data_IF_679532747478
#
_entry.id   IF_679532747478
#
_cell.length_a   1.000
_cell.length_b   1.000
_cell.length_c   1.000
_cell.angle_alpha   90.00
_cell.angle_beta   90.00
_cell.angle_gamma   90.00
#
_symmetry.space_group_name_H-M   'P 1'
#
loop_
_entity.id
_entity.type
_entity.pdbx_description
1 polymer ?
#
# COMPACT_ATOMS: atom_id res chain seq x y z
N UNK A 1 -10.12 8.75 -21.14
CA UNK A 1 -10.07 9.56 -19.71
C UNK A 1 -9.29 10.71 -19.85
N UNK A 2 -9.65 11.76 -20.06
CA UNK A 2 -8.77 13.12 -19.83
C UNK A 2 -8.23 13.24 -18.51
N UNK A 3 -6.81 13.17 -18.04
CA UNK A 3 -6.72 13.21 -17.31
C UNK A 3 -6.42 14.96 -16.89
N UNK A 4 -7.42 15.02 -16.59
CA UNK A 4 -7.40 17.37 -15.93
C UNK A 4 -6.85 16.98 -14.53
N UNK A 5 -5.68 17.37 -14.49
CA UNK A 5 -4.96 17.32 -13.18
C UNK A 5 -6.23 18.93 -12.81
N UNK A 6 -6.70 18.95 -12.24
CA UNK A 6 -7.19 19.84 -11.27
C UNK A 6 -6.17 20.52 -10.44
N UNK A 7 -6.24 22.15 -10.88
CA UNK A 7 -4.99 23.02 -10.20
C UNK A 7 -4.98 22.68 -8.98
N UNK A 8 -3.67 22.32 -8.22
CA UNK A 8 -3.83 21.83 -6.66
C UNK A 8 -4.10 24.06 -6.60
N UNK A 9 -4.89 24.26 -5.01
CA UNK A 9 -5.20 25.76 -5.06
C UNK A 9 -3.59 26.43 -4.45
N UNK A 10 -3.39 27.57 -4.99
CA UNK A 10 -2.18 27.98 -4.26
C UNK A 10 -2.57 28.12 -2.56
N UNK A 11 -3.77 28.21 -2.11
CA UNK A 11 -3.44 28.17 -0.47
C UNK A 11 -3.21 26.81 0.02
N UNK A 12 -3.20 26.04 -0.68
CA UNK A 12 -2.75 24.44 -0.07
C UNK A 12 -1.75 24.09 -0.94
N UNK A 13 -0.89 24.71 -1.45
CA UNK A 13 0.10 23.96 -2.52
C UNK A 13 1.53 23.67 -1.35
N UNK A 14 1.59 24.63 -0.34
CA UNK A 14 2.56 23.86 0.59
C UNK A 14 2.48 22.12 1.46
N UNK A 15 1.24 22.73 1.63
CA UNK A 15 0.67 21.42 2.03
C UNK A 15 0.61 20.10 1.49
N UNK A 16 0.36 20.24 -0.02
CA UNK A 16 0.41 19.02 -0.70
C UNK A 16 1.88 19.10 -1.08
N UNK A 17 2.72 19.88 -1.41
CA UNK A 17 4.45 19.75 -1.39
C UNK A 17 4.56 18.25 -0.30
N UNK A 18 4.80 19.06 0.83
CA UNK A 18 4.78 18.19 2.18
C UNK A 18 4.06 17.07 2.12
N UNK A 19 2.96 17.40 1.83
CA UNK A 19 1.71 15.48 2.13
C UNK A 19 2.84 14.49 0.85
N UNK A 20 3.23 14.97 -0.53
CA UNK A 20 3.97 13.95 -1.16
C UNK A 20 5.09 13.52 -0.91
N UNK A 21 5.99 14.24 0.07
CA UNK A 21 7.11 13.56 0.38
C UNK A 21 7.59 14.75 1.89
N UNK A 22 7.09 14.12 2.88
CA UNK A 22 6.89 14.48 3.97
C UNK A 22 8.16 13.70 4.85
N UNK A 23 9.28 14.85 4.83
CA UNK A 23 10.85 14.89 5.07
C UNK A 23 10.75 13.77 6.42
N UNK A 24 11.23 12.70 6.79
CA UNK A 24 11.03 12.12 7.96
C UNK A 24 9.83 11.46 8.61
N UNK A 25 8.70 11.50 7.88
CA UNK A 25 7.51 10.81 8.47
C UNK A 25 7.20 9.71 7.13
N UNK A 26 8.03 9.15 6.14
CA UNK A 26 8.02 8.18 5.92
C UNK A 26 8.75 7.16 6.19
N UNK A 27 8.06 6.02 6.26
CA UNK A 27 8.82 4.75 7.05
C UNK A 27 9.39 3.78 5.91
N UNK A 28 9.93 3.54 5.68
CA UNK A 28 11.11 2.52 4.61
C UNK A 28 11.47 1.54 5.61
N UNK A 29 10.92 0.20 4.93
CA UNK A 29 11.69 -0.84 5.57
C UNK A 29 11.65 -1.83 4.33
N UNK A 30 12.57 -2.38 4.11
CA UNK A 30 13.11 -3.47 3.39
C UNK A 30 12.88 -4.77 3.61
N UNK A 31 12.16 -5.82 2.62
CA UNK A 31 12.02 -7.01 2.76
C UNK A 31 12.86 -8.25 2.94
N UNK A 32 12.86 -9.23 2.92
CA UNK A 32 13.73 -10.22 2.19
C UNK A 32 13.82 -10.32 1.09
N UNK A 33 15.01 -10.90 0.19
CA UNK A 33 15.03 -11.45 -0.93
C UNK A 33 14.66 -12.55 -1.25
N UNK A 34 13.68 -12.24 -2.04
CA UNK A 34 12.60 -13.30 -3.04
C UNK A 34 13.42 -13.66 -4.13
N UNK A 35 13.33 -15.57 -4.19
CA UNK A 35 13.80 -15.75 -5.36
C UNK A 35 12.14 -15.80 -6.22
N UNK A 36 12.48 -16.03 -7.54
CA UNK A 36 11.28 -15.87 -8.41
C UNK A 36 11.67 -17.36 -9.07
N UNK A 37 10.62 -17.77 -8.42
CA UNK A 37 10.67 -19.53 -8.73
C UNK A 37 10.29 -19.76 -10.48
N UNK A 38 11.25 -20.91 -11.11
CA UNK A 38 11.67 -21.33 -12.48
C UNK A 38 12.12 -20.15 -13.17
N UNK A 39 12.68 -19.39 -12.37
CA UNK A 39 13.64 -18.13 -13.21
C UNK A 39 15.31 -17.42 -12.39
N UNK A 40 16.09 -16.82 -13.23
CA UNK A 40 17.30 -16.59 -12.85
C UNK A 40 17.21 -15.43 -11.91
N UNK A 41 15.95 -15.07 -11.78
CA UNK A 41 15.89 -13.07 -10.85
C UNK A 41 15.40 -13.44 -9.78
N UNK A 42 16.31 -12.30 -9.02
CA UNK A 42 15.52 -12.31 -6.89
C UNK A 42 14.66 -11.17 -7.26
N UNK A 43 13.78 -10.85 -6.35
CA UNK A 43 13.36 -9.80 -5.81
C UNK A 43 13.58 -8.79 -4.83
N UNK A 44 14.06 -7.82 -4.28
CA UNK A 44 14.26 -7.02 -3.16
C UNK A 44 13.07 -6.13 -3.18
N UNK A 45 12.12 -6.04 -2.01
CA UNK A 45 10.95 -5.09 -2.15
C UNK A 45 11.12 -4.01 -0.61
N UNK A 46 10.88 -3.00 -1.53
CA UNK A 46 11.11 -1.72 0.01
C UNK A 46 9.74 -1.15 -0.13
N UNK A 47 9.28 -1.57 1.11
CA UNK A 47 7.93 -0.55 1.34
C UNK A 47 8.27 0.43 2.07
N UNK A 48 7.30 1.44 1.79
CA UNK A 48 7.24 2.95 1.80
C UNK A 48 6.21 3.28 2.73
N UNK A 49 6.08 3.66 3.64
CA UNK A 49 4.58 4.03 3.97
C UNK A 49 4.81 5.46 4.24
N UNK A 50 3.92 6.52 3.55
CA UNK A 50 3.96 8.00 4.30
C UNK A 50 3.06 7.89 5.64
N UNK A 51 3.53 8.37 7.01
CA UNK A 51 2.72 8.58 8.05
C UNK A 51 1.75 9.77 8.09
N UNK A 52 1.81 10.54 7.38
CA UNK A 52 0.85 11.75 7.51
C UNK A 52 -0.56 11.15 6.48
N UNK A 53 -0.18 10.69 5.45
CA UNK A 53 -1.57 10.22 4.36
C UNK A 53 -2.23 9.25 4.91
N UNK A 54 -1.56 8.36 5.56
CA UNK A 54 -2.29 7.41 6.71
C UNK A 54 -2.52 7.36 7.44
N UNK A 55 -2.70 8.62 8.18
CA UNK A 55 -3.63 9.34 9.64
C UNK A 55 -4.76 10.42 8.44
N UNK A 56 -4.55 10.23 7.61
CA UNK A 56 -5.81 11.39 7.03
C UNK A 56 -6.33 10.24 6.48
N UNK A 57 -5.98 9.39 5.57
CA UNK A 57 -6.79 7.99 5.53
C UNK A 57 -7.65 7.29 6.29
N UNK A 58 -6.91 6.92 7.58
CA UNK A 58 -7.86 6.42 8.64
C UNK A 58 -9.17 7.37 9.33
N UNK A 59 -8.37 8.38 9.48
CA UNK A 59 -9.71 9.44 9.33
C UNK A 59 -10.58 9.65 8.71
N UNK A 60 -10.54 9.95 7.10
CA UNK A 60 -11.47 9.95 6.20
C UNK A 60 -12.25 8.64 6.28
N UNK A 61 -11.91 7.08 6.58
CA UNK A 61 -12.66 6.41 6.70
C UNK A 61 -13.23 6.07 7.94
N UNK A 62 -13.03 6.68 9.29
CA UNK A 62 -13.57 6.29 10.35
C UNK A 62 -14.33 7.39 10.36
N UNK A 63 -14.43 8.40 9.85
CA UNK A 63 -15.39 9.49 9.96
C UNK A 63 -16.45 9.07 8.61
N UNK A 64 -16.69 8.27 7.93
CA UNK A 64 -17.41 7.98 6.78
C UNK A 64 -18.09 6.99 7.12
N UNK A 65 -17.56 5.74 8.17
CA UNK A 65 -18.57 4.85 8.75
C UNK A 65 -19.11 5.24 10.24
N UNK A 66 -18.89 6.24 11.21
CA UNK A 66 -19.39 6.67 11.90
C UNK A 66 -20.56 7.06 11.79
N UNK A 67 -21.29 6.47 12.99
CA UNK A 67 -22.84 6.51 13.07
C UNK A 67 -23.14 8.06 13.84
N UNK A 68 -24.12 9.03 12.49
CA UNK A 68 -24.45 10.90 13.29
C UNK A 68 -25.16 10.72 14.39
N UNK A 69 -25.73 11.89 14.64
CA UNK A 69 -26.15 12.11 15.93
C UNK A 69 -27.82 11.83 15.85
N UNK A 70 -27.99 11.47 14.25
CA UNK A 70 -29.17 11.18 13.73
C UNK A 70 -29.22 9.68 13.24
N UNK A 71 -28.25 8.97 14.04
CA UNK A 71 -28.41 7.71 13.69
C UNK A 71 -28.54 6.95 11.74
N UNK A 72 -28.24 8.15 11.29
CA UNK A 72 -27.77 7.98 10.11
C UNK A 72 -25.66 7.51 9.79
N UNK A 73 -25.35 6.94 9.10
CA UNK A 73 -24.34 6.68 8.37
C UNK A 73 -24.08 7.18 6.88
N UNK A 74 -23.33 8.76 6.62
CA UNK A 74 -22.96 9.75 5.36
C UNK A 74 -21.77 9.37 5.33
N UNK A 75 -21.59 8.27 3.86
CA UNK A 75 -20.28 8.13 3.58
C UNK A 75 -19.57 9.38 2.77
N UNK A 76 -20.36 10.54 2.42
CA UNK A 76 -19.48 11.73 2.23
C UNK A 76 -19.49 12.68 3.07
N UNK A 77 -19.56 12.47 4.65
CA UNK A 77 -19.47 13.31 5.64
C UNK A 77 -17.95 13.24 6.30
N UNK A 78 -17.19 14.21 6.06
CA UNK A 78 -15.62 13.83 6.47
C UNK A 78 -15.35 15.19 7.50
N UNK A 79 -16.35 15.56 8.42
CA UNK A 79 -16.57 16.06 9.16
C UNK A 79 -16.88 15.48 10.36
N UNK A 80 -16.86 14.34 10.61
CA UNK A 80 -17.70 13.47 11.72
C UNK A 80 -16.48 13.22 12.95
N UNK A 81 -16.81 13.65 14.18
CA UNK A 81 -16.05 13.70 15.33
C UNK A 81 -16.02 11.85 15.48
N UNK A 82 -14.67 11.57 15.48
CA UNK A 82 -14.28 10.26 15.50
C UNK A 82 -13.55 10.46 17.20
N UNK A 83 -12.83 9.21 17.44
CA UNK A 83 -11.97 9.11 18.73
C UNK A 83 -10.88 8.05 17.97
N UNK A 84 -9.73 8.75 17.58
CA UNK A 84 -8.38 8.11 17.11
C UNK A 84 -7.62 7.94 17.71
N UNK A 85 -6.69 7.02 18.54
CA UNK A 85 -5.42 6.85 19.24
C UNK A 85 -4.87 6.29 18.24
N UNK A 86 -3.56 6.13 18.90
CA UNK A 86 -2.30 5.86 18.03
C UNK A 86 -2.41 4.07 17.43
N UNK A 87 -2.50 3.66 18.72
CA UNK A 87 -2.87 2.56 17.99
C UNK A 87 -4.07 1.51 17.11
N UNK A 88 -5.44 2.41 17.47
CA UNK A 88 -6.29 2.47 16.16
C UNK A 88 -5.66 2.97 14.86
N UNK A 89 -4.83 3.49 14.68
CA UNK A 89 -3.79 4.03 13.28
C UNK A 89 -3.26 2.88 13.00
N UNK A 90 -2.18 2.64 13.61
CA UNK A 90 -1.66 1.11 13.38
C UNK A 90 -2.37 0.34 13.12
N UNK A 91 -3.49 -0.09 13.76
CA UNK A 91 -4.88 -1.35 13.73
C UNK A 91 -4.90 -1.13 12.01
N UNK A 92 -5.43 0.53 12.10
CA UNK A 92 -5.63 0.54 10.20
C UNK A 92 -4.94 0.27 8.94
N UNK A 93 -3.65 0.62 9.50
CA UNK A 93 -2.08 0.26 8.76
C UNK A 93 -1.82 -1.48 8.75
N UNK A 94 -1.98 -1.86 9.64
CA UNK A 94 -1.87 -3.07 9.63
C UNK A 94 -2.94 -3.87 9.24
N UNK A 95 -4.61 -3.33 9.45
CA UNK A 95 -5.05 -3.67 8.35
C UNK A 95 -4.87 -3.81 6.50
N UNK A 96 -4.45 -2.49 6.24
CA UNK A 96 -4.48 -2.06 5.03
C UNK A 96 -3.18 -3.23 4.50
N UNK A 97 -2.53 -3.05 5.04
CA UNK A 97 -1.02 -4.51 4.46
C UNK A 97 -1.38 -5.79 4.37
N UNK A 98 -2.14 -5.98 5.38
CA UNK A 98 -2.58 -7.63 5.46
C UNK A 98 -3.50 -7.56 3.90
N UNK A 99 -4.58 -6.62 3.09
CA UNK A 99 -5.45 -6.67 2.68
C UNK A 99 -5.17 -6.31 1.51
N UNK A 100 -3.92 -5.53 1.06
CA UNK A 100 -3.32 -5.13 -0.08
C UNK A 100 -2.24 -5.10 0.05
N UNK A 101 -2.41 -6.63 -0.66
CA UNK A 101 -0.14 -7.20 -0.44
C UNK A 101 0.20 -6.12 -1.88
N UNK A 102 1.68 -6.32 -1.85
CA UNK A 102 2.06 -6.32 -3.18
C UNK A 102 2.45 -7.31 -4.08
N UNK A 103 1.99 -7.07 -5.51
CA UNK A 103 1.53 -8.30 -6.50
C UNK A 103 1.94 -7.77 -7.48
N UNK A 104 3.42 -8.79 -7.95
CA UNK A 104 4.15 -9.07 -9.22
C UNK A 104 3.35 -9.75 -9.92
N UNK A 105 2.80 -9.20 -11.46
CA UNK A 105 1.86 -10.07 -12.34
C UNK A 105 2.85 -9.41 -13.84
N UNK A 106 1.96 -10.21 -14.63
CA UNK A 106 2.14 -9.76 -16.13
C UNK A 106 2.09 -8.65 -16.51
N UNK A 107 2.07 -7.88 -17.39
CA UNK A 107 1.05 -6.76 -18.05
C UNK A 107 0.22 -7.07 -19.02
N UNK A 108 -0.94 -8.24 -19.36
CA UNK A 108 -1.68 -8.47 -19.78
C UNK A 108 -2.81 -8.15 -20.12
N UNK A 109 -3.28 -8.34 -21.61
CA UNK A 109 -4.52 -7.43 -22.08
C UNK A 109 -5.60 -8.44 -21.45
N UNK A 110 -6.82 -7.79 -21.55
CA UNK A 110 -7.97 -8.47 -21.20
C UNK A 110 -8.25 -9.88 -22.17
N UNK A 111 -7.92 -9.90 -23.47
CA UNK A 111 -7.99 -11.57 -23.50
C UNK A 111 -7.23 -12.06 -24.24
N UNK A 112 -5.60 -11.61 -23.71
CA UNK A 112 -5.10 -12.77 -23.39
C UNK A 112 -4.82 -13.33 -21.90
N UNK A 113 -5.26 -12.38 -20.88
CA UNK A 113 -5.52 -13.12 -19.67
C UNK A 113 -6.99 -14.15 -19.37
N UNK A 114 -8.03 -13.82 -20.74
CA UNK A 114 -8.92 -14.75 -20.71
C UNK A 114 -8.41 -16.56 -21.17
N UNK A 115 -7.52 -16.16 -22.25
CA UNK A 115 -6.81 -17.51 -22.78
C UNK A 115 -5.91 -18.55 -21.72
N UNK A 116 -5.42 -17.54 -20.71
CA UNK A 116 -4.80 -18.30 -19.68
C UNK A 116 -5.63 -19.39 -18.72
N UNK A 117 -5.26 -21.02 -18.46
CA UNK A 117 -5.63 -21.90 -18.15
C UNK A 117 -6.05 -21.47 -16.50
N UNK A 118 -6.82 -22.29 -15.69
CA UNK A 118 -7.17 -21.85 -14.62
C UNK A 118 -5.81 -21.82 -13.59
N UNK A 119 -5.69 -21.61 -12.94
CA UNK A 119 -4.30 -22.07 -12.29
C UNK A 119 -4.42 -21.72 -10.93
N UNK A 120 -3.46 -21.71 -9.73
CA UNK A 120 -3.48 -21.63 -8.17
C UNK A 120 -4.35 -20.69 -7.57
N UNK A 121 -3.90 -19.67 -8.04
CA UNK A 121 -4.69 -18.62 -8.10
C UNK A 121 -6.30 -18.64 -8.39
N UNK A 122 -6.97 -19.28 -8.88
CA UNK A 122 -8.39 -19.44 -8.79
C UNK A 122 -9.05 -20.28 -7.45
N UNK A 123 -8.28 -20.79 -6.98
CA UNK A 123 -8.29 -21.54 -5.49
C UNK A 123 -8.15 -20.51 -4.30
N UNK A 124 -7.52 -19.51 -4.28
CA UNK A 124 -6.94 -18.14 -3.71
C UNK A 124 -8.10 -17.20 -3.29
N UNK A 125 -8.84 -17.17 -2.13
CA UNK A 125 -9.84 -16.08 -1.73
C UNK A 125 -9.39 -15.24 -1.06
N UNK A 126 -8.33 -15.34 -0.32
CA UNK A 126 -7.53 -14.26 0.81
C UNK A 126 -5.91 -14.12 0.29
N UNK A 127 -5.59 -12.87 0.25
CA UNK A 127 -4.19 -12.91 0.49
C UNK A 127 -3.15 -13.67 0.85
N UNK A 128 -2.16 -14.58 0.37
CA UNK A 128 -1.57 -15.73 0.80
C UNK A 128 -0.28 -14.46 1.18
N UNK A 129 0.37 -14.87 2.26
CA UNK A 129 1.80 -14.69 2.98
C UNK A 129 2.92 -14.67 1.72
N UNK A 130 3.06 -15.58 1.35
CA UNK A 130 4.24 -15.55 0.31
C UNK A 130 3.47 -16.52 -1.00
N UNK A 131 3.09 -16.81 -1.78
CA UNK A 131 3.37 -17.68 -2.91
C UNK A 131 3.96 -17.24 -4.48
N UNK A 132 4.01 -17.89 -5.18
CA UNK A 132 5.11 -17.28 -6.35
C UNK A 132 4.21 -18.73 -7.31
N UNK A 133 3.76 -18.30 -8.32
CA UNK A 133 3.23 -19.26 -9.18
C UNK A 133 3.33 -18.57 -10.86
N UNK A 134 3.74 -19.35 -11.52
CA UNK A 134 3.88 -19.33 -12.65
C UNK A 134 3.13 -20.09 -13.67
N UNK A 135 2.08 -19.73 -14.50
CA UNK A 135 1.32 -20.11 -15.18
C UNK A 135 1.98 -20.80 -16.29
N UNK A 136 1.54 -22.08 -16.73
CA UNK A 136 2.63 -23.45 -17.84
C UNK A 136 2.69 -22.20 -18.99
N UNK A 137 1.67 -21.66 -19.43
CA UNK A 137 1.51 -20.91 -20.79
C UNK A 137 2.57 -19.76 -20.64
N UNK A 138 3.07 -19.07 -19.84
CA UNK A 138 4.35 -17.87 -19.67
C UNK A 138 5.37 -18.78 -18.91
N UNK A 139 5.85 -19.90 -19.01
CA UNK A 139 6.98 -20.36 -18.34
C UNK A 139 7.53 -20.17 -20.01
N UNK A 140 9.12 -19.94 -19.62
CA UNK A 140 10.04 -19.13 -20.33
C UNK A 140 9.96 -18.43 -21.01
N UNK A 141 9.13 -17.73 -20.94
CA UNK A 141 8.95 -16.22 -21.66
C UNK A 141 9.85 -15.16 -20.61
N UNK A 142 10.27 -14.19 -21.13
CA UNK A 142 11.19 -12.94 -20.93
C UNK A 142 10.49 -12.46 -19.41
N UNK A 143 10.73 -12.58 -17.99
CA UNK A 143 11.04 -11.49 -17.17
C UNK A 143 11.44 -9.90 -17.79
N UNK A 144 10.79 -9.38 -18.34
CA UNK A 144 11.46 -8.50 -18.85
C UNK A 144 10.66 -6.95 -17.98
N UNK A 145 11.34 -5.76 -17.77
CA UNK A 145 10.40 -4.87 -16.79
C UNK A 145 9.38 -4.10 -17.49
N UNK A 146 8.96 -4.44 -18.93
CA UNK A 146 8.33 -3.79 -19.76
C UNK A 146 7.15 -4.34 -19.80
N UNK A 147 7.15 -6.23 -19.65
CA UNK A 147 6.13 -7.34 -19.68
C UNK A 147 5.45 -7.23 -18.40
N UNK A 148 6.13 -6.64 -17.09
CA UNK A 148 5.97 -7.07 -15.88
C UNK A 148 4.81 -5.29 -14.79
N UNK A 149 4.10 -6.03 -14.09
CA UNK A 149 3.91 -4.81 -13.38
C UNK A 149 3.85 -4.91 -11.87
N UNK A 150 4.30 -4.39 -10.92
CA UNK A 150 4.04 -4.34 -9.73
C UNK A 150 3.16 -3.27 -9.23
N UNK A 151 2.05 -3.91 -8.64
CA UNK A 151 1.03 -3.11 -8.10
C UNK A 151 0.81 -3.67 -6.57
N UNK A 152 0.56 -1.81 -5.85
CA UNK A 152 -0.64 -2.66 -4.86
C UNK A 152 -1.95 -2.89 -4.68
N UNK A 153 -2.88 -3.98 -5.15
CA UNK A 153 -4.00 -4.12 -5.05
C UNK A 153 -4.21 -5.72 -4.29
N UNK A 154 -5.25 -5.96 -4.29
CA UNK A 154 -6.09 -7.09 -3.97
C UNK A 154 -6.73 -7.76 -4.84
N UNK A 155 -5.92 -8.93 -5.75
CA UNK A 155 -6.10 -9.96 -7.06
C UNK A 155 -7.75 -10.41 -6.85
N UNK A 156 -8.11 -10.44 -5.62
CA UNK A 156 -8.41 -11.58 -4.86
C UNK A 156 -10.08 -11.21 -4.55
N UNK A 157 -10.30 -9.81 -4.41
CA UNK A 157 -11.42 -9.09 -4.57
C UNK A 157 -12.85 -9.23 -5.36
N UNK A 158 -14.05 -9.62 -5.15
CA UNK A 158 -14.92 -10.66 -5.99
C UNK A 158 -14.65 -9.25 -7.67
N UNK A 159 -14.81 -8.19 -7.57
CA UNK A 159 -14.84 -6.73 -8.61
C UNK A 159 -13.36 -7.78 -9.77
N UNK A 160 -12.48 -8.09 -8.95
CA UNK A 160 -10.86 -7.90 -10.27
C UNK A 160 -10.87 -9.41 -10.27
N UNK A 161 -11.63 -10.73 -9.66
CA UNK A 161 -12.04 -11.91 -9.99
C UNK A 161 -12.73 -11.88 -10.72
N UNK A 162 -14.03 -10.70 -11.37
CA UNK A 162 -14.64 -11.35 -12.12
C UNK A 162 -13.67 -10.82 -13.32
N UNK A 163 -12.35 -10.51 -13.71
CA UNK A 163 -11.48 -9.88 -14.86
C UNK A 163 -10.81 -10.54 -14.97
N UNK A 164 -10.63 -11.69 -13.89
CA UNK A 164 -9.61 -12.71 -14.25
C UNK A 164 -8.29 -12.22 -13.79
N UNK A 165 -7.71 -10.96 -13.07
CA UNK A 165 -6.86 -10.40 -13.02
C UNK A 165 -5.53 -11.11 -11.89
N UNK A 166 -6.16 -12.20 -10.97
CA UNK A 166 -5.82 -13.13 -10.32
C UNK A 166 -4.70 -14.16 -11.04
N UNK A 167 -5.42 -14.19 -12.52
CA UNK A 167 -4.16 -15.44 -13.02
C UNK A 167 -3.46 -14.91 -13.59
N UNK A 168 -3.31 -13.30 -14.02
CA UNK A 168 -1.57 -12.97 -14.38
C UNK A 168 -0.39 -12.89 -13.31
N UNK A 169 -0.91 -13.26 -12.01
CA UNK A 169 0.16 -12.70 -10.88
C UNK A 169 1.04 -13.58 -11.02
N UNK A 170 1.97 -13.31 -11.23
CA UNK A 170 3.41 -14.26 -10.65
C UNK A 170 3.45 -14.50 -9.25
N UNK A 171 3.32 -13.42 -8.32
CA UNK A 171 3.66 -14.03 -6.74
C UNK A 171 2.67 -12.23 -6.50
N UNK A 172 2.60 -12.89 -5.45
CA UNK A 172 2.22 -12.22 -3.89
C UNK A 172 3.25 -11.77 -2.75
N UNK A 173 3.92 -10.54 -2.41
CA UNK A 173 4.94 -10.69 -1.78
C UNK A 173 4.06 -9.97 -0.53
N UNK A 174 4.39 -10.77 0.82
CA UNK A 174 3.72 -9.75 2.26
C UNK A 174 4.88 -8.86 2.41
N UNK A 175 4.30 -7.73 3.06
CA UNK A 175 5.19 -6.91 3.89
C UNK A 175 5.47 -7.42 5.66
N UNK A 176 6.04 -8.82 5.22
CA UNK A 176 6.40 -9.27 6.84
C UNK A 176 6.97 -8.44 7.86
N UNK A 177 8.02 -7.77 7.74
CA UNK A 177 9.07 -7.39 8.60
C UNK A 177 8.24 -6.25 8.56
N UNK A 178 7.69 -5.23 7.78
CA UNK A 178 7.07 -4.23 8.14
C UNK A 178 5.66 -4.22 8.58
N UNK A 179 4.65 -5.67 8.96
CA UNK A 179 4.17 -5.59 9.95
C UNK A 179 4.44 -5.91 11.30
N UNK A 180 5.93 -6.38 11.11
CA UNK A 180 6.47 -6.92 12.30
C UNK A 180 6.49 -5.22 13.17
N UNK A 181 6.94 -4.55 12.59
CA UNK A 181 7.51 -2.83 12.56
C UNK A 181 6.09 -2.18 13.77
N UNK A 182 5.23 -2.63 12.55
CA UNK A 182 3.73 -2.27 12.99
C UNK A 182 3.27 -3.01 14.59
N UNK A 183 3.16 -4.28 14.61
CA UNK A 183 3.59 -5.31 15.33
C UNK A 183 4.24 -4.24 16.70
N UNK A 184 5.28 -3.78 16.68
CA UNK A 184 6.11 -3.45 17.65
C UNK A 184 5.95 -2.24 17.85
N UNK A 185 5.38 -1.33 17.12
CA UNK A 185 5.18 -0.10 17.32
C UNK A 185 3.85 0.25 18.30
N UNK A 186 3.01 -1.06 18.38
CA UNK A 186 1.83 -1.45 19.37
C UNK A 186 2.25 -1.51 20.43
N UNK A 187 3.17 -2.22 21.04
CA UNK A 187 3.54 -2.90 22.01
C UNK A 187 4.69 -2.22 22.74
N UNK A 188 5.82 -1.41 21.92
CA UNK A 188 6.45 -0.74 22.53
C UNK A 188 6.59 1.20 22.33
N UNK A 189 5.96 1.74 23.31
CA UNK A 189 5.90 3.52 23.20
C UNK A 189 7.08 4.29 22.33
N UNK A 190 8.34 3.62 22.60
CA UNK A 190 9.48 4.23 22.33
C UNK A 190 9.48 3.67 20.61
N UNK A 191 8.96 3.19 20.23
CA UNK A 191 9.45 2.62 18.24
C UNK A 191 9.28 3.91 18.00
N UNK A 192 10.11 3.50 16.79
CA UNK A 192 10.14 5.02 15.86
C UNK A 192 9.23 5.22 14.41
N UNK A 193 8.60 4.21 14.51
CA UNK A 193 7.00 4.33 13.67
C UNK A 193 6.40 5.19 14.41
N UNK A 194 6.01 4.73 16.23
CA UNK A 194 4.94 5.56 16.95
C UNK A 194 5.63 6.81 16.98
N UNK A 195 6.80 7.25 17.58
CA UNK A 195 7.10 8.23 17.06
C UNK A 195 7.29 9.70 16.07
N UNK A 196 7.27 9.17 14.64
CA UNK A 196 7.02 8.80 13.45
C UNK A 196 5.29 9.50 13.48
N UNK A 197 4.41 8.48 13.63
CA UNK A 197 3.14 9.20 13.63
C UNK A 197 2.34 10.07 14.85
N UNK A 198 3.23 9.96 16.15
CA UNK A 198 3.32 11.18 16.82
C UNK A 198 3.50 12.67 15.96
N UNK A 199 4.56 12.81 15.21
CA UNK A 199 5.40 13.91 14.58
C UNK A 199 4.54 14.14 13.42
N UNK A 200 3.74 13.15 12.39
CA UNK A 200 2.97 13.38 11.74
C UNK A 200 1.85 13.49 12.26
N UNK A 201 0.55 13.50 13.42
CA UNK A 201 -0.23 13.82 13.68
C UNK A 201 -0.06 15.21 14.15
N UNK A 202 1.13 15.50 14.75
CA UNK A 202 1.40 17.05 15.32
C UNK A 202 1.06 18.16 14.13
N UNK A 203 2.30 17.39 13.31
CA UNK A 203 2.09 18.40 11.98
C UNK A 203 1.06 18.65 11.20
N UNK A 204 0.28 17.66 11.26
CA UNK A 204 -1.35 17.72 10.75
C UNK A 204 -2.03 18.75 11.27
N UNK A 205 -2.18 18.76 12.58
CA UNK A 205 -2.33 19.55 13.46
C UNK A 205 -1.94 20.95 13.23
N UNK A 206 -0.84 21.11 13.05
CA UNK A 206 -0.09 22.65 12.79
C UNK A 206 -0.06 23.23 11.79
N UNK A 207 -0.45 22.13 11.02
CA UNK A 207 -1.17 22.99 9.20
C UNK A 207 -2.81 23.18 9.11
N UNK A 208 -3.13 22.68 10.15
CA UNK A 208 -4.79 23.05 10.52
C UNK A 208 -5.69 21.93 9.63
N UNK A 209 -4.91 20.84 9.24
CA UNK A 209 -5.81 19.88 8.30
C UNK A 209 -6.24 19.04 9.11
N UNK A 210 -5.92 18.23 10.73
CA UNK A 210 -7.11 18.14 11.70
C UNK A 210 -7.28 18.70 12.78
N UNK A 211 -8.19 18.35 13.71
CA UNK A 211 -8.16 17.98 15.09
C UNK A 211 -7.76 17.22 16.25
N UNK A 212 -7.37 17.87 17.21
CA UNK A 212 -6.87 16.84 17.84
C UNK A 212 -7.42 17.35 19.37
N UNK A 213 -8.11 16.50 20.06
CA UNK A 213 -8.40 16.45 21.45
C UNK A 213 -8.49 15.35 22.38
N UNK A 214 -7.75 16.00 23.42
CA UNK A 214 -7.50 15.12 24.74
C UNK A 214 -6.57 13.52 24.07
N UNK A 215 -5.74 14.04 23.18
CA UNK A 215 -4.63 13.73 22.72
C UNK A 215 -5.29 12.73 21.69
N UNK A 216 -6.42 12.69 20.91
CA UNK A 216 -6.87 12.16 20.06
C UNK A 216 -7.51 12.19 18.82
N UNK A 217 -7.11 12.05 17.60
CA UNK A 217 -7.48 12.65 16.64
C UNK A 217 -8.65 12.47 16.67
N UNK A 218 -9.50 13.45 16.19
CA UNK A 218 -10.81 13.93 15.75
C UNK A 218 -11.41 13.68 15.15
N UNK A 219 -11.13 15.05 14.23
CA UNK A 219 -11.68 15.11 12.74
C UNK A 219 -11.24 15.71 11.73
N UNK A 220 -11.44 15.95 10.54
CA UNK A 220 -10.80 16.90 9.14
C UNK A 220 -11.33 17.77 9.44
N UNK A 221 -10.61 19.11 9.72
CA UNK A 221 -11.14 20.51 9.14
C UNK A 221 -11.55 20.84 8.03
N UNK A 222 -12.11 21.87 7.79
CA UNK A 222 -12.23 22.26 6.32
C UNK A 222 -11.20 22.34 5.08
N UNK A 223 -10.07 22.43 5.81
CA UNK A 223 -8.53 22.85 4.92
C UNK A 223 -8.33 21.54 4.28
N UNK A 224 -8.44 20.29 5.36
CA UNK A 224 -8.05 19.49 5.05
C UNK A 224 -8.95 17.96 4.73
N UNK A 225 -10.22 18.14 4.77
CA UNK A 225 -11.50 17.94 3.85
C UNK A 225 -11.16 18.55 2.60
N UNK A 226 -10.75 19.88 2.53
CA UNK A 226 -10.15 20.11 0.57
C UNK A 226 -8.89 19.60 0.85
N UNK A 227 -8.18 19.20 1.23
CA UNK A 227 -6.80 18.65 0.59
C UNK A 227 -6.76 16.85 0.27
N UNK A 228 -7.67 16.59 0.90
CA UNK A 228 -7.70 15.04 0.35
C UNK A 228 -8.69 15.05 -0.53
N UNK A 229 -9.56 16.29 -1.18
CA UNK A 229 -10.01 16.20 -2.41
C UNK A 229 -9.42 16.72 -3.69
N UNK A 230 -7.89 17.23 -3.44
CA UNK A 230 -7.10 17.80 -4.24
C UNK A 230 -6.11 16.39 -4.39
N UNK A 231 -5.85 15.86 -2.74
CA UNK A 231 -4.61 14.25 -3.17
C UNK A 231 -5.01 13.05 -3.11
N UNK A 232 -4.83 12.10 -3.77
CA UNK A 232 -5.30 10.93 -3.36
C UNK A 232 -4.60 10.12 -2.46
N UNK A 233 -5.30 9.99 -1.08
CA UNK A 233 -4.72 9.39 0.13
C UNK A 233 -4.70 7.95 0.05
N UNK A 234 -4.62 6.80 -1.37
CA UNK A 234 -4.85 5.57 -1.61
C UNK A 234 -3.26 5.12 -1.67
N UNK A 235 -2.17 6.29 -2.18
CA UNK A 235 -1.06 5.99 -2.10
C UNK A 235 0.01 6.13 -1.15
N UNK A 236 -1.05 6.19 0.23
CA UNK A 236 -0.17 5.89 1.91
C UNK A 236 1.17 4.72 1.87
N UNK A 237 1.01 3.81 1.07
CA UNK A 237 1.48 2.82 1.01
C UNK A 237 2.02 2.89 -0.37
N UNK A 238 3.39 2.82 -0.56
CA UNK A 238 4.08 2.49 -1.70
C UNK A 238 5.71 1.43 -1.34
N UNK A 239 5.74 0.78 -2.58
CA UNK A 239 6.84 0.03 -2.82
C UNK A 239 7.44 0.60 -4.13
N UNK A 240 9.28 0.36 -3.88
CA UNK A 240 10.27 -0.24 -4.80
C UNK A 240 10.63 -1.75 -4.56
N UNK A 241 10.73 -2.52 -6.03
CA UNK A 241 11.37 -3.10 -6.06
C UNK A 241 12.66 -3.67 -6.83
N UNK A 242 13.86 -3.89 -6.51
CA UNK A 242 15.03 -4.25 -7.41
C UNK A 242 14.86 -5.74 -8.02
N UNK A 243 15.19 -6.03 -8.90
CA UNK A 243 15.30 -7.54 -9.49
C UNK A 243 16.52 -7.33 -10.03
N UNK A 244 17.35 -8.58 -9.51
CA UNK A 244 18.40 -8.54 -10.21
C UNK A 244 18.37 -9.96 -10.52
N UNK A 245 19.02 -10.21 -11.49
CA UNK A 245 19.38 -11.18 -12.42
C UNK A 245 20.59 -12.01 -11.06
N UNK A 246 20.61 -13.26 -11.21
CA UNK A 246 21.92 -14.01 -10.23
C UNK A 246 22.46 -14.87 -11.54
N UNK A 247 23.09 -14.50 -12.12
CA UNK A 247 24.52 -15.06 -13.00
C UNK A 247 24.70 -16.08 -12.01
N UNK A 248 24.81 -17.51 -12.43
CA UNK A 248 25.26 -18.46 -11.39
C UNK A 248 26.53 -18.30 -12.36
N UNK A 249 27.60 -18.11 -11.56
CA UNK A 249 29.41 -18.20 -11.95
C UNK A 249 29.27 -19.52 -12.28
N UNK A 250 29.42 -20.19 -13.12
CA UNK A 250 30.00 -21.65 -13.24
C UNK A 250 31.23 -21.27 -12.73
N UNK A 251 31.62 -21.97 -11.93
CA UNK A 251 32.73 -22.37 -11.19
C UNK A 251 33.29 -23.68 -11.69
N UNK A 252 33.94 -22.72 -12.77
CA UNK A 252 34.86 -23.72 -13.63
C UNK A 252 35.63 -24.52 -13.22
N UNK A 253 35.18 -25.96 -13.16
CA UNK A 253 36.41 -26.74 -12.42
C UNK A 253 36.94 -26.87 -13.65
N UNK A 254 38.79 -26.02 -13.34
CA UNK A 254 40.05 -26.47 -13.63
C UNK A 254 40.22 -28.24 -13.49
N UNK A 255 39.21 -28.59 -14.21
CA UNK A 255 39.60 -30.10 -14.86
C UNK A 255 41.02 -30.09 -15.47
N UNK A 256 42.16 -30.77 -14.71
CA UNK A 256 43.64 -30.85 -15.33
C UNK A 256 44.39 -29.87 -15.57
#
# INVERSE_FOLDING_TARGET
>A
MELTFDEIPEDLWDDWVWLVSPAGLMRVVEEEIQPILSSSYQVTSTYTINLPKMVLFDLMWSSRLEVGEDGVVDAMDLHRTVDRDLDLILNSLDFLLRNYPLVLRWKLGPEEIVDLSPNIWDDITEPPDLLWHVPRELEGLSLDLESLAIDYFNPFIPSLRRLMVHRSVIGVISPLKTLDHVRMARDDPDHVMREGLLTSIEELRSRGLIEVGEGKVRCLTERGARMIGTEPLSDCLGCRCRVEEVLEYEMGGEED
#
